data_IF_236241506072
#
_entry.id   IF_236241506072
#
_cell.length_a   1.000
_cell.length_b   1.000
_cell.length_c   1.000
_cell.angle_alpha   90.00
_cell.angle_beta   90.00
_cell.angle_gamma   90.00
#
_symmetry.space_group_name_H-M   'P 1'
#
loop_
_entity.id
_entity.type
_entity.pdbx_description
1 polymer ?
#
# COMPACT_ATOMS: atom_id res chain seq x y z
N UNK A 1 20.77 2.09 -32.13
CA UNK A 1 20.16 2.75 -30.78
C UNK A 1 19.30 4.34 -30.92
N UNK A 2 19.44 5.45 -31.80
CA UNK A 2 18.72 6.48 -32.10
C UNK A 2 17.54 5.92 -32.82
N UNK A 3 17.09 5.71 -33.97
CA UNK A 3 16.25 5.48 -34.29
C UNK A 3 14.56 5.40 -33.50
N UNK A 4 14.29 4.53 -32.20
CA UNK A 4 13.89 4.39 -31.83
C UNK A 4 13.00 5.65 -30.88
N UNK A 5 14.59 6.18 -30.08
CA UNK A 5 14.28 7.17 -29.61
C UNK A 5 13.61 8.55 -30.65
N UNK A 6 14.07 8.21 -31.58
CA UNK A 6 13.87 8.87 -32.53
C UNK A 6 12.09 8.57 -33.01
N UNK A 7 11.58 7.94 -33.24
CA UNK A 7 10.14 7.16 -33.29
C UNK A 7 8.96 7.50 -32.36
N UNK A 8 9.95 7.64 -31.02
CA UNK A 8 8.72 8.02 -29.93
C UNK A 8 8.59 9.05 -29.85
N UNK A 9 9.80 10.32 -30.31
CA UNK A 9 9.33 11.48 -29.47
C UNK A 9 8.09 11.54 -31.28
N UNK A 10 8.27 11.49 -32.36
CA UNK A 10 7.47 11.56 -33.68
C UNK A 10 6.29 11.09 -33.11
N UNK A 11 5.89 10.07 -32.37
CA UNK A 11 4.77 9.72 -31.86
C UNK A 11 4.41 10.15 -31.35
N UNK A 12 4.80 10.99 -30.01
CA UNK A 12 4.23 11.51 -29.04
C UNK A 12 3.61 12.64 -29.88
N UNK A 13 4.64 13.47 -30.38
CA UNK A 13 4.27 15.15 -31.33
C UNK A 13 3.21 14.43 -31.74
N UNK A 14 2.57 13.21 -32.32
CA UNK A 14 1.49 13.23 -33.28
C UNK A 14 0.54 12.77 -32.62
N UNK A 15 0.44 11.84 -31.33
CA UNK A 15 -0.63 12.16 -30.18
C UNK A 15 -0.89 13.83 -29.31
N UNK A 16 -0.05 14.46 -29.51
CA UNK A 16 -0.23 15.82 -29.20
C UNK A 16 -1.15 16.65 -29.69
N UNK A 17 -1.11 16.17 -31.10
CA UNK A 17 -1.77 17.22 -32.18
C UNK A 17 -2.87 16.71 -32.32
N UNK A 18 -3.55 15.45 -32.06
CA UNK A 18 -4.43 14.95 -32.07
C UNK A 18 -5.59 14.60 -30.69
N UNK A 19 -5.07 15.00 -29.90
CA UNK A 19 -5.92 15.38 -28.92
C UNK A 19 -6.34 17.00 -29.22
N UNK A 20 -7.87 16.78 -28.95
CA UNK A 20 -8.92 18.09 -29.46
C UNK A 20 -8.64 18.77 -28.30
N UNK A 21 -8.47 20.33 -28.43
CA UNK A 21 -8.08 21.03 -27.35
C UNK A 21 -9.04 21.26 -26.53
N UNK A 22 -8.75 20.85 -25.04
CA UNK A 22 -9.53 21.04 -24.32
C UNK A 22 -10.51 22.04 -24.41
N UNK A 23 -12.24 21.56 -24.75
CA UNK A 23 -13.29 22.21 -24.74
C UNK A 23 -13.15 23.47 -23.63
N UNK A 24 -13.31 24.84 -24.26
CA UNK A 24 -12.92 26.24 -23.17
C UNK A 24 -14.12 25.58 -21.70
N UNK A 25 -13.80 25.50 -21.01
CA UNK A 25 -14.36 25.22 -19.36
C UNK A 25 -14.84 26.56 -19.33
N UNK A 26 -16.28 26.55 -19.20
CA UNK A 26 -17.19 27.73 -19.09
C UNK A 26 -15.88 27.93 -17.96
N UNK A 27 -15.86 29.69 -18.49
CA UNK A 27 -15.38 30.61 -17.08
C UNK A 27 -16.14 30.68 -16.10
N UNK A 28 -15.54 30.20 -15.71
CA UNK A 28 -16.44 30.95 -14.01
C UNK A 28 -15.47 32.18 -13.96
N UNK A 29 -16.22 33.05 -14.22
CA UNK A 29 -16.09 34.99 -14.03
C UNK A 29 -15.69 35.08 -12.70
N UNK A 30 -14.11 34.42 -12.32
CA UNK A 30 -13.52 35.14 -11.08
C UNK A 30 -13.19 36.40 -11.92
N UNK A 31 -13.51 37.26 -11.06
CA UNK A 31 -13.71 38.69 -11.22
C UNK A 31 -12.54 39.12 -10.97
N UNK A 32 -11.57 39.67 -12.67
CA UNK A 32 -10.43 39.79 -12.70
C UNK A 32 -10.54 41.32 -12.01
N UNK A 33 -10.49 41.20 -10.62
CA UNK A 33 -9.98 42.14 -9.65
C UNK A 33 -8.01 41.43 -9.42
N UNK A 34 -7.91 41.12 -10.56
CA UNK A 34 -6.49 41.00 -10.76
C UNK A 34 -5.42 42.61 -9.74
N UNK A 35 -6.08 42.98 -8.79
CA UNK A 35 -5.04 43.55 -8.51
C UNK A 35 -3.97 43.68 -8.43
N UNK A 36 -2.86 44.40 -9.24
CA UNK A 36 -1.66 44.57 -10.17
C UNK A 36 -0.38 44.16 -8.91
N UNK A 37 0.15 43.36 -8.73
CA UNK A 37 1.29 43.51 -7.45
C UNK A 37 2.12 44.54 -7.25
N UNK A 38 2.29 45.25 -8.00
CA UNK A 38 2.46 46.80 -7.75
C UNK A 38 1.29 47.61 -6.83
N UNK A 39 0.18 47.13 -6.73
CA UNK A 39 -0.78 48.17 -5.68
C UNK A 39 -0.55 47.44 -4.09
N UNK A 40 -0.36 46.04 -4.32
CA UNK A 40 0.14 45.75 -3.07
C UNK A 40 1.58 45.96 -2.24
N UNK A 41 2.67 45.81 -3.18
CA UNK A 41 3.65 46.67 -2.66
C UNK A 41 3.62 48.06 -2.12
N UNK A 42 2.99 48.59 -2.87
CA UNK A 42 2.69 49.88 -2.45
C UNK A 42 1.56 49.89 -0.72
N UNK A 43 0.87 49.41 -1.06
CA UNK A 43 -0.02 49.42 0.67
C UNK A 43 0.56 48.22 1.75
N UNK A 44 1.84 47.89 1.47
CA UNK A 44 3.03 47.17 2.06
C UNK A 44 3.92 48.39 2.56
N UNK A 45 4.15 49.00 1.92
CA UNK A 45 5.05 50.63 2.51
C UNK A 45 4.97 51.31 2.80
N UNK A 46 2.91 51.45 2.81
CA UNK A 46 2.32 52.85 3.79
C UNK A 46 2.25 52.10 5.01
N UNK A 47 1.99 51.31 5.63
CA UNK A 47 0.88 50.69 7.04
C UNK A 47 2.21 49.28 7.19
N UNK A 48 3.02 49.72 8.00
CA UNK A 48 4.12 49.37 8.65
C UNK A 48 3.33 48.31 9.90
N UNK A 49 2.41 48.51 9.99
CA UNK A 49 1.22 47.41 11.02
C UNK A 49 0.84 45.89 9.85
N UNK A 50 0.84 45.70 9.07
CA UNK A 50 0.81 44.62 8.01
C UNK A 50 2.10 44.18 7.78
N UNK A 51 3.01 45.01 7.93
CA UNK A 51 4.11 43.65 8.09
C UNK A 51 4.60 42.91 9.34
N UNK A 52 4.31 43.68 10.78
CA UNK A 52 4.13 42.93 11.69
C UNK A 52 3.64 41.60 11.82
N UNK A 53 4.02 40.63 11.66
CA UNK A 53 3.47 39.23 12.08
C UNK A 53 2.51 39.44 13.27
N UNK A 54 1.14 38.73 13.42
CA UNK A 54 0.51 38.90 14.33
C UNK A 54 1.04 38.20 15.55
N UNK A 55 0.71 38.82 16.63
CA UNK A 55 1.56 38.03 18.00
C UNK A 55 1.05 37.09 17.81
N UNK A 56 0.05 36.08 18.08
CA UNK A 56 -0.39 34.91 17.70
C UNK A 56 0.97 33.80 17.18
N UNK A 57 0.66 34.45 15.57
CA UNK A 57 2.23 33.62 14.46
C UNK A 57 3.33 33.58 15.24
N UNK A 58 4.07 34.98 15.77
CA UNK A 58 4.91 34.67 16.79
C UNK A 58 4.95 33.74 17.79
N UNK A 59 4.10 33.76 18.70
CA UNK A 59 4.03 33.14 19.84
C UNK A 59 4.19 31.11 19.18
N UNK A 60 3.93 31.21 17.59
CA UNK A 60 4.32 29.56 17.29
C UNK A 60 5.91 29.23 17.70
N UNK A 61 5.75 28.12 17.79
CA UNK A 61 7.13 27.31 18.18
C UNK A 61 7.90 27.78 16.89
N UNK A 62 8.89 28.04 16.61
CA UNK A 62 9.90 28.15 16.17
C UNK A 62 10.46 26.84 15.07
N UNK A 63 10.28 26.44 13.73
CA UNK A 63 9.91 25.42 13.29
C UNK A 63 11.05 24.07 13.93
N UNK A 64 12.07 24.91 14.25
CA UNK A 64 13.01 23.80 14.92
C UNK A 64 13.19 23.29 16.30
N UNK A 65 11.77 23.76 17.00
CA UNK A 65 11.43 23.24 17.78
C UNK A 65 9.75 22.67 17.62
N UNK A 66 9.53 22.22 16.52
CA UNK A 66 8.04 21.74 16.19
C UNK A 66 8.84 20.35 16.58
N UNK A 67 8.44 19.56 17.22
CA UNK A 67 8.96 17.98 17.32
C UNK A 67 8.56 17.29 16.15
N UNK A 68 9.75 16.75 15.33
CA UNK A 68 9.67 15.94 14.73
C UNK A 68 8.83 14.61 14.72
N UNK A 69 7.72 15.09 13.93
CA UNK A 69 6.81 13.72 14.08
C UNK A 69 7.59 12.42 14.23
N UNK A 70 7.19 11.44 15.39
CA UNK A 70 8.16 10.31 15.69
C UNK A 70 6.98 9.10 15.36
N UNK A 71 6.85 8.44 13.99
CA UNK A 71 6.45 7.68 13.77
C UNK A 71 6.34 6.12 14.38
N UNK A 72 6.09 6.20 15.81
CA UNK A 72 6.54 5.01 16.74
C UNK A 72 5.27 5.12 18.00
N UNK A 73 5.15 3.84 18.39
CA UNK A 73 4.22 3.78 19.25
C UNK A 73 2.88 3.21 18.97
N UNK A 74 2.59 2.43 20.61
CA UNK A 74 0.51 1.59 20.72
C UNK A 74 -0.13 2.99 20.45
N UNK A 75 -0.98 2.80 19.84
CA UNK A 75 -1.63 3.97 19.30
C UNK A 75 -3.21 3.21 19.91
N UNK A 76 -3.33 1.94 20.23
CA UNK A 76 -4.73 1.58 20.58
C UNK A 76 -4.47 0.26 20.67
N UNK A 77 -5.06 -0.48 21.69
CA UNK A 77 -5.25 -1.49 22.54
C UNK A 77 -6.79 -2.35 22.23
N UNK A 78 -7.13 -3.15 22.28
CA UNK A 78 -8.48 -3.82 21.81
C UNK A 78 -8.09 -5.35 22.45
N UNK A 79 -8.95 -5.75 23.89
CA UNK A 79 -9.00 -6.96 24.34
C UNK A 79 -10.12 -7.53 23.63
N UNK A 80 -10.70 -8.53 22.97
CA UNK A 80 -11.59 -9.28 22.37
C UNK A 80 -11.79 -10.94 22.97
N UNK A 81 -12.15 -10.85 24.14
CA UNK A 81 -12.67 -12.42 25.04
C UNK A 81 -13.29 -12.82 24.24
N UNK A 82 -13.13 -14.70 24.16
CA UNK A 82 -11.86 -15.40 24.19
C UNK A 82 -10.82 -15.23 23.28
N UNK A 83 -10.85 -14.25 22.19
CA UNK A 83 -10.17 -14.54 20.91
C UNK A 83 -8.83 -13.55 20.82
N UNK A 84 -8.77 -13.06 21.66
CA UNK A 84 -7.53 -12.08 21.91
C UNK A 84 -7.00 -10.62 21.83
N UNK A 85 -5.85 -10.27 21.73
CA UNK A 85 -5.81 -8.81 21.35
C UNK A 85 -5.87 -7.82 20.37
N UNK A 86 -6.17 -7.33 19.73
CA UNK A 86 -6.41 -6.22 18.77
C UNK A 86 -5.04 -5.33 19.09
N UNK A 87 -3.54 -4.75 18.49
CA UNK A 87 -2.75 -3.55 18.65
C UNK A 87 -3.12 -2.77 17.35
N UNK A 88 -3.46 -1.19 17.63
CA UNK A 88 -2.56 -0.42 16.60
C UNK A 88 -1.69 0.20 16.97
N UNK A 89 -0.58 -0.16 16.18
CA UNK A 89 0.84 0.21 16.49
C UNK A 89 1.37 1.28 15.04
N UNK A 90 1.67 2.19 15.60
CA UNK A 90 3.08 3.37 14.81
C UNK A 90 4.06 2.52 14.72
N UNK A 91 4.32 2.14 13.33
CA UNK A 91 6.07 1.81 13.15
C UNK A 91 6.57 1.09 12.27
N UNK A 92 7.68 0.14 12.29
CA UNK A 92 8.15 -0.39 10.93
C UNK A 92 7.41 -1.74 11.14
N UNK A 93 7.07 -2.35 10.04
CA UNK A 93 5.88 -3.51 9.98
C UNK A 93 7.27 -4.29 9.94
N UNK A 94 8.11 -4.15 9.43
CA UNK A 94 9.29 -5.70 9.95
C UNK A 94 9.97 -5.39 10.75
N UNK A 95 10.11 -4.47 12.12
CA UNK A 95 10.42 -4.95 13.20
C UNK A 95 9.78 -5.07 14.51
N UNK A 96 8.02 -5.67 13.90
CA UNK A 96 7.03 -6.05 14.84
C UNK A 96 7.42 -7.48 15.16
N UNK A 97 7.42 -7.44 16.23
CA UNK A 97 7.87 -9.14 17.03
C UNK A 97 6.07 -9.53 16.83
N UNK A 98 6.08 -10.21 15.98
CA UNK A 98 5.17 -11.36 15.44
C UNK A 98 5.31 -12.58 15.02
N UNK A 99 4.71 -13.80 15.21
CA UNK A 99 5.27 -14.17 14.26
C UNK A 99 4.99 -14.44 12.70
N UNK A 100 3.78 -14.21 12.14
CA UNK A 100 3.85 -13.69 10.85
C UNK A 100 3.39 -12.10 10.72
N UNK A 101 4.48 -11.82 9.43
CA UNK A 101 4.07 -10.39 8.79
C UNK A 101 2.99 -10.63 7.70
N UNK A 102 2.17 -10.21 6.99
CA UNK A 102 1.36 -10.02 5.91
C UNK A 102 1.49 -9.17 5.26
N UNK A 103 1.55 -9.32 4.18
CA UNK A 103 2.03 -8.27 3.29
C UNK A 103 1.17 -8.23 1.72
N UNK A 104 0.95 -6.89 1.13
CA UNK A 104 0.32 -6.88 0.37
C UNK A 104 1.07 -7.07 -1.18
N UNK A 105 0.52 -8.23 -1.83
CA UNK A 105 1.64 -8.50 -3.24
C UNK A 105 0.41 -8.19 -4.61
N UNK A 106 1.50 -8.06 -5.68
CA UNK A 106 0.77 -7.72 -6.73
C UNK A 106 0.45 -9.31 -7.44
N UNK A 107 -0.46 -9.43 -8.51
CA UNK A 107 -0.34 -10.92 -8.91
C UNK A 107 1.05 -11.75 -9.45
N UNK A 108 1.51 -11.01 -10.25
CA UNK A 108 2.88 -11.40 -10.73
C UNK A 108 3.93 -11.05 -9.89
N UNK A 109 4.09 -11.38 -8.49
CA UNK A 109 5.02 -11.33 -7.48
C UNK A 109 5.73 -10.25 -7.99
N UNK A 110 5.55 -9.36 -8.44
CA UNK A 110 7.05 -8.45 -9.37
C UNK A 110 6.53 -6.99 -8.74
N UNK A 111 6.32 -6.59 -7.53
CA UNK A 111 6.24 -5.66 -6.85
C UNK A 111 7.24 -4.38 -7.20
N UNK A 112 7.39 -3.46 -7.89
CA UNK A 112 7.85 -2.10 -8.55
C UNK A 112 7.76 -1.33 -7.53
N UNK A 113 7.29 -1.08 -6.46
CA UNK A 113 7.55 0.16 -5.01
C UNK A 113 6.47 -0.25 -4.23
N UNK A 114 6.67 -0.32 -3.10
CA UNK A 114 5.90 0.13 -2.02
C UNK A 114 6.53 -1.30 -1.18
N UNK A 115 5.55 -1.47 0.21
CA UNK A 115 5.67 -2.72 1.05
C UNK A 115 6.27 -3.91 0.34
N UNK A 116 5.55 -4.45 -0.78
CA UNK A 116 6.24 -5.92 -1.26
C UNK A 116 7.38 -5.50 -1.72
N UNK A 117 7.82 -4.15 -2.27
CA UNK A 117 9.10 -4.67 -2.74
C UNK A 117 10.29 -3.88 -1.61
N UNK A 118 9.79 -3.38 -0.42
CA UNK A 118 10.71 -3.76 0.58
C UNK A 118 10.97 -4.77 1.70
N UNK A 119 9.82 -5.64 1.16
CA UNK A 119 10.08 -7.06 1.96
C UNK A 119 11.09 -7.60 0.50
N UNK A 120 11.00 -7.49 -0.10
CA UNK A 120 12.22 -8.52 -1.39
C UNK A 120 13.24 -7.84 -1.05
N UNK A 121 13.58 -6.64 -1.24
CA UNK A 121 15.00 -6.46 -0.91
C UNK A 121 15.34 -6.15 0.82
N UNK A 122 14.47 -6.75 2.28
CA UNK A 122 15.26 -7.08 3.36
C UNK A 122 15.32 -8.50 3.40
N UNK A 123 14.32 -9.20 2.40
CA UNK A 123 14.61 -10.78 2.31
C UNK A 123 15.84 -11.23 2.03
N UNK A 124 16.10 -10.25 0.63
CA UNK A 124 17.03 -10.21 -0.62
C UNK A 124 16.46 -11.86 -1.53
N UNK A 125 18.05 -12.27 -1.70
CA UNK A 125 17.58 -13.42 -2.88
C UNK A 125 16.69 -14.63 -2.55
N UNK A 126 16.71 -15.33 -1.10
CA UNK A 126 16.39 -15.98 -0.78
C UNK A 126 15.08 -16.15 -0.26
N UNK A 127 14.79 -14.76 -0.08
CA UNK A 127 13.01 -14.77 -0.17
C UNK A 127 12.45 -14.61 -1.11
N UNK A 128 13.07 -14.22 -1.92
CA UNK A 128 12.59 -14.22 -3.73
C UNK A 128 12.13 -15.23 -4.19
N UNK A 129 13.42 -16.23 -3.92
CA UNK A 129 13.05 -17.66 -4.28
C UNK A 129 11.99 -18.72 -4.30
N UNK A 130 12.16 -18.34 -2.57
CA UNK A 130 11.19 -18.97 -2.02
C UNK A 130 9.59 -18.89 -2.27
N UNK A 131 9.36 -17.44 -2.38
CA UNK A 131 8.11 -16.92 -2.91
C UNK A 131 7.38 -18.24 -3.88
N UNK A 132 8.71 -17.46 -5.20
CA UNK A 132 8.52 -17.58 -6.58
C UNK A 132 8.31 -19.60 -6.55
N UNK A 133 8.72 -20.04 -5.67
CA UNK A 133 8.79 -22.13 -5.40
C UNK A 133 7.84 -22.30 -4.97
N UNK A 134 7.36 -21.78 -3.77
CA UNK A 134 5.62 -21.83 -3.40
C UNK A 134 4.84 -21.34 -4.18
N UNK A 135 5.02 -20.10 -4.75
CA UNK A 135 3.62 -20.23 -5.64
C UNK A 135 3.55 -20.99 -6.75
N UNK A 136 4.94 -21.37 -7.57
CA UNK A 136 4.70 -22.17 -8.97
C UNK A 136 4.01 -24.04 -8.17
N UNK A 137 4.50 -24.05 -7.07
CA UNK A 137 3.95 -25.44 -6.08
C UNK A 137 2.64 -25.09 -6.66
N UNK A 138 2.09 -24.14 -5.32
CA UNK A 138 0.43 -23.79 -5.55
C UNK A 138 -0.63 -23.87 -6.50
N UNK A 139 0.30 -23.23 -7.50
CA UNK A 139 -0.31 -22.92 -9.19
C UNK A 139 -0.70 -24.42 -9.76
N UNK A 140 0.63 -25.38 -9.61
CA UNK A 140 0.92 -26.65 -10.14
C UNK A 140 -0.40 -27.67 -9.40
N UNK A 141 -0.98 -27.42 -7.63
CA UNK A 141 -1.45 -28.17 -6.92
C UNK A 141 -2.84 -27.96 -7.32
N UNK A 142 -3.16 -26.46 -7.88
CA UNK A 142 -4.81 -26.01 -8.28
C UNK A 142 -5.12 -26.38 -9.62
N UNK A 143 -3.72 -26.81 -10.37
CA UNK A 143 -4.12 -27.25 -12.00
C UNK A 143 -4.53 -28.99 -11.82
N UNK A 144 -3.90 -29.51 -10.92
CA UNK A 144 -4.03 -30.96 -10.77
C UNK A 144 -5.45 -31.01 -10.11
N UNK A 145 -5.88 -30.36 -9.18
CA UNK A 145 -7.17 -29.97 -8.93
C UNK A 145 -8.56 -29.59 -10.23
N UNK A 146 -8.39 -28.90 -10.50
CA UNK A 146 -9.34 -28.14 -11.33
C UNK A 146 -9.18 -29.24 -12.51
N UNK A 147 -8.00 -29.84 -13.08
CA UNK A 147 -7.80 -30.75 -13.96
C UNK A 147 -7.46 -29.51 -15.73
N UNK A 148 -7.71 -28.06 -15.48
CA UNK A 148 -7.23 -27.40 -16.07
C UNK A 148 -5.47 -27.72 -16.64
N UNK A 149 -5.00 -27.53 -17.92
CA UNK A 149 -3.85 -28.05 -18.35
C UNK A 149 -3.33 -26.30 -18.59
N UNK A 150 -2.41 -26.18 -17.48
CA UNK A 150 -1.64 -24.69 -17.50
C UNK A 150 -1.51 -24.24 -16.46
N UNK A 151 -0.54 -23.36 -15.81
CA UNK A 151 -0.18 -22.33 -14.85
C UNK A 151 -1.17 -21.23 -14.66
N UNK A 152 -1.37 -21.25 -13.98
CA UNK A 152 -2.63 -20.36 -13.93
C UNK A 152 -2.11 -18.97 -12.61
N UNK A 153 -2.10 -18.06 -13.09
CA UNK A 153 -1.16 -17.00 -12.62
C UNK A 153 -2.22 -16.92 -11.32
N UNK A 154 -1.63 -16.36 -10.21
CA UNK A 154 -2.06 -16.03 -8.91
C UNK A 154 -3.44 -15.16 -9.29
N UNK A 155 -4.29 -15.12 -8.47
CA UNK A 155 -5.87 -14.41 -8.35
C UNK A 155 -5.76 -13.35 -7.52
N UNK A 156 -6.67 -12.53 -7.00
CA UNK A 156 -6.51 -11.76 -5.69
C UNK A 156 -7.42 -12.45 -4.87
N UNK A 157 -6.63 -12.69 -3.69
CA UNK A 157 -6.91 -13.67 -3.29
C UNK A 157 -6.31 -14.70 -2.46
N UNK A 158 -5.22 -15.12 -3.69
CA UNK A 158 -4.21 -15.98 -3.37
C UNK A 158 -3.41 -15.74 -2.13
N UNK A 159 -3.11 -16.25 -1.40
CA UNK A 159 -1.74 -16.49 -0.35
C UNK A 159 -0.75 -17.02 -0.84
N UNK A 160 0.75 -16.55 -0.21
CA UNK A 160 1.75 -16.99 -0.90
C UNK A 160 2.57 -17.41 0.48
N UNK A 161 2.87 -17.80 1.23
CA UNK A 161 3.48 -18.76 2.35
C UNK A 161 4.74 -18.83 2.73
N UNK A 162 5.60 -18.18 3.05
CA UNK A 162 7.15 -18.51 3.23
C UNK A 162 7.90 -17.80 4.38
N UNK A 163 8.81 -18.44 4.73
CA UNK A 163 10.14 -17.79 5.89
C UNK A 163 10.28 -16.91 5.54
N UNK A 164 10.21 -15.63 6.64
CA UNK A 164 11.20 -14.65 6.59
C UNK A 164 12.27 -14.60 6.34
N UNK A 165 12.62 -15.33 8.08
CA UNK A 165 14.21 -15.48 8.35
C UNK A 165 14.96 -16.87 7.93
N UNK A 166 16.08 -16.87 7.69
CA UNK A 166 16.55 -18.29 7.49
C UNK A 166 16.51 -19.39 8.87
N UNK A 167 15.71 -18.60 10.05
CA UNK A 167 15.85 -19.67 11.03
C UNK A 167 14.23 -20.32 11.00
N UNK A 168 13.29 -19.71 10.00
CA UNK A 168 12.05 -20.09 10.03
C UNK A 168 10.92 -19.29 11.25
N UNK A 169 11.35 -18.87 12.11
CA UNK A 169 11.07 -18.27 13.56
C UNK A 169 9.52 -16.95 12.89
N UNK A 170 9.93 -16.37 11.90
CA UNK A 170 8.97 -15.49 11.64
C UNK A 170 8.28 -15.92 10.36
N UNK A 171 7.60 -15.85 9.91
CA UNK A 171 6.73 -16.17 8.47
C UNK A 171 6.57 -14.57 7.71
N UNK A 172 6.65 -14.43 5.97
CA UNK A 172 5.69 -13.57 5.68
C UNK A 172 4.79 -14.32 4.50
N UNK A 173 3.49 -13.61 4.95
CA UNK A 173 2.18 -14.11 4.12
C UNK A 173 1.29 -13.01 3.42
N UNK A 174 2.35 -13.39 2.17
CA UNK A 174 2.04 -12.33 0.80
C UNK A 174 0.78 -12.66 0.33
N UNK A 175 -0.32 -11.78 0.01
CA UNK A 175 -1.83 -11.50 -0.05
C UNK A 175 -1.88 -11.25 -1.25
N UNK A 176 -2.21 -11.39 -2.24
CA UNK A 176 -2.44 -10.85 -3.46
C UNK A 176 -3.51 -10.10 -3.71
N UNK A 177 -3.21 -8.96 -4.04
CA UNK A 177 -4.05 -7.95 -3.48
C UNK A 177 -5.14 -7.67 -4.98
N UNK A 178 -6.12 -7.00 -4.59
CA UNK A 178 -7.00 -6.66 -6.16
C UNK A 178 -6.41 -5.25 -5.92
N UNK A 179 -6.31 -4.33 -6.99
CA UNK A 179 -6.52 -3.48 -8.15
C UNK A 179 -8.09 -2.38 -7.37
N UNK A 180 -8.53 -1.29 -6.95
CA UNK A 180 -9.89 -0.76 -6.91
C UNK A 180 -10.56 -0.40 -7.65
N UNK A 181 -9.24 0.17 -9.25
CA UNK A 181 -10.13 0.19 -10.23
C UNK A 181 -10.70 -0.51 -11.03
N UNK A 182 -10.45 -1.84 -10.60
CA UNK A 182 -10.89 -3.02 -11.55
C UNK A 182 -12.49 -3.49 -10.97
N UNK A 183 -13.41 -2.43 -10.93
CA UNK A 183 -15.02 -2.49 -10.97
C UNK A 183 -15.48 -1.49 -10.08
N UNK A 184 -16.46 -1.48 -9.81
CA UNK A 184 -17.54 -0.89 -8.80
C UNK A 184 -16.77 -0.63 -7.69
N UNK A 185 -16.78 0.31 -7.01
CA UNK A 185 -16.05 0.57 -5.64
C UNK A 185 -17.16 -0.82 -4.43
N UNK A 186 -18.23 -1.08 -5.20
CA UNK A 186 -18.90 -2.16 -4.05
C UNK A 186 -18.17 -3.69 -4.27
N UNK A 187 -17.51 -3.86 -5.95
CA UNK A 187 -17.18 -5.48 -5.83
C UNK A 187 -15.84 -5.10 -5.41
N UNK A 188 -14.94 -3.69 -5.29
CA UNK A 188 -13.57 -3.88 -4.97
C UNK A 188 -13.52 -3.63 -3.25
N UNK A 189 -14.33 -3.39 -2.56
CA UNK A 189 -14.76 -3.97 -1.43
C UNK A 189 -14.88 -4.94 -1.18
N UNK A 190 -15.68 -5.92 -1.64
CA UNK A 190 -16.32 -7.54 -1.38
C UNK A 190 -14.86 -8.36 -1.56
N UNK A 191 -14.12 -7.62 -2.66
CA UNK A 191 -13.17 -8.40 -3.08
C UNK A 191 -11.90 -8.46 -2.33
N UNK A 192 -11.34 -6.98 -1.84
CA UNK A 192 -10.76 -6.86 -0.49
C UNK A 192 -11.48 -7.48 0.89
N UNK A 193 -12.39 -7.71 0.80
CA UNK A 193 -12.87 -8.66 2.42
C UNK A 193 -12.46 -9.90 1.91
N UNK A 194 -12.67 -10.80 0.87
CA UNK A 194 -12.10 -11.84 0.32
C UNK A 194 -10.68 -11.67 0.48
N UNK A 195 -9.61 -10.70 0.46
CA UNK A 195 -8.35 -11.09 0.31
C UNK A 195 -7.74 -10.91 1.76
N UNK A 196 -8.78 -9.81 3.03
CA UNK A 196 -8.51 -10.25 4.20
C UNK A 196 -8.79 -11.41 5.06
N UNK A 197 -10.15 -11.96 4.87
CA UNK A 197 -10.41 -12.90 4.82
C UNK A 197 -9.29 -14.42 4.54
N UNK A 198 -8.87 -14.55 3.50
CA UNK A 198 -8.09 -15.15 3.11
C UNK A 198 -6.57 -14.96 3.81
N UNK A 199 -6.15 -13.91 3.47
CA UNK A 199 -4.47 -13.66 4.69
C UNK A 199 -4.92 -13.77 6.28
N UNK A 200 -5.98 -13.92 6.78
CA UNK A 200 -6.50 -14.44 8.68
C UNK A 200 -6.66 -15.65 8.53
N UNK A 201 -7.33 -16.48 7.49
CA UNK A 201 -6.87 -18.01 7.00
C UNK A 201 -5.65 -18.63 7.10
N UNK A 202 -4.58 -17.89 6.38
CA UNK A 202 -3.31 -18.19 5.87
C UNK A 202 -2.64 -18.02 7.21
N UNK A 203 -2.78 -16.96 7.72
CA UNK A 203 -2.26 -16.44 9.06
C UNK A 203 -2.45 -18.42 10.50
N UNK A 204 -3.80 -18.30 10.31
CA UNK A 204 -4.27 -19.33 11.03
C UNK A 204 -3.97 -20.81 10.84
N UNK A 205 -3.89 -20.88 9.11
CA UNK A 205 -3.92 -22.55 8.87
C UNK A 205 -2.85 -22.84 8.55
N UNK A 206 -1.38 -21.76 8.68
CA UNK A 206 -0.13 -22.12 8.75
C UNK A 206 0.81 -23.46 8.64
N UNK A 207 0.05 -24.02 10.20
CA UNK A 207 0.22 -25.64 10.41
C UNK A 207 -0.19 -26.56 8.99
N UNK A 208 -1.20 -26.01 8.22
CA UNK A 208 -1.89 -27.76 7.40
C UNK A 208 -0.86 -27.48 5.90
N UNK A 209 0.19 -26.74 5.30
CA UNK A 209 0.60 -27.03 4.25
C UNK A 209 1.80 -27.38 4.09
N UNK A 210 2.19 -27.94 4.57
CA UNK A 210 3.41 -29.41 4.16
C UNK A 210 3.33 -30.26 5.45
N UNK A 211 3.35 -31.76 4.88
CA UNK A 211 3.19 -32.87 5.93
C UNK A 211 4.83 -33.30 6.20
N UNK A 212 5.23 -32.77 7.02
CA UNK A 212 6.83 -33.34 7.16
C UNK A 212 7.72 -32.00 7.81
N UNK A 213 6.98 -31.16 7.90
CA UNK A 213 7.91 -29.49 8.69
C UNK A 213 7.16 -29.80 10.13
N UNK A 214 7.79 -29.58 10.88
CA UNK A 214 7.73 -28.64 12.42
C UNK A 214 7.44 -27.70 12.32
N UNK A 215 5.92 -26.87 11.84
CA UNK A 215 6.14 -25.65 11.66
C UNK A 215 5.33 -25.18 13.47
N UNK A 216 5.66 -24.29 13.91
CA UNK A 216 5.61 -23.10 15.26
C UNK A 216 4.30 -22.82 14.80
N UNK A 217 3.25 -22.99 15.68
CA UNK A 217 1.94 -22.14 15.23
C UNK A 217 1.87 -21.02 14.92
N UNK A 218 1.54 -20.11 14.34
CA UNK A 218 1.29 -18.27 14.56
C UNK A 218 0.29 -18.12 15.55
N UNK A 219 0.49 -17.64 16.05
CA UNK A 219 0.02 -16.96 17.52
C UNK A 219 -0.39 -15.35 17.70
N UNK A 220 0.91 -15.10 16.55
CA UNK A 220 0.31 -12.99 16.07
C UNK A 220 0.59 -12.79 15.29
N UNK A 221 0.26 -12.11 14.53
CA UNK A 221 0.35 -11.80 13.05
C UNK A 221 0.28 -10.23 13.09
N UNK A 222 1.22 -9.41 12.55
CA UNK A 222 1.25 -7.74 11.99
C UNK A 222 0.95 -7.89 10.82
N UNK A 223 -0.21 -6.80 10.04
CA UNK A 223 -0.08 -6.31 8.77
C UNK A 223 -0.44 -4.82 8.73
N UNK A 224 0.14 -4.31 7.61
CA UNK A 224 -0.15 -2.83 7.24
C UNK A 224 -1.50 -2.42 6.91
N UNK A 225 -1.66 -1.31 6.36
CA UNK A 225 -3.21 -0.98 6.12
C UNK A 225 -3.08 -1.85 4.26
N UNK A 226 -3.81 -3.26 3.92
CA UNK A 226 -3.38 -4.04 2.84
C UNK A 226 -3.56 -3.30 1.30
N UNK A 227 -5.09 -2.22 1.31
CA UNK A 227 -4.97 -1.66 0.39
C UNK A 227 -4.58 -0.19 0.10
N UNK A 228 -4.12 0.06 1.48
CA UNK A 228 -3.80 1.58 1.07
C UNK A 228 -2.02 1.69 0.32
N UNK A 229 -1.90 3.19 -0.29
CA UNK A 229 -1.29 3.62 -1.18
C UNK A 229 -1.16 2.29 -2.27
N UNK A 230 -0.38 1.83 -3.07
CA UNK A 230 -0.32 1.64 -4.73
C UNK A 230 -1.91 0.65 -5.17
N UNK A 231 -2.55 0.34 -4.53
CA UNK A 231 -3.80 -0.64 -4.68
C UNK A 231 -5.04 0.39 -4.33
N UNK A 232 -4.73 1.77 -4.11
CA UNK A 232 -5.44 2.80 -4.27
C UNK A 232 -6.74 2.35 -3.60
N UNK A 233 -7.12 2.01 -2.61
CA UNK A 233 -7.88 1.73 -1.52
C UNK A 233 -8.21 3.15 -0.49
N UNK A 234 -9.08 3.36 -0.51
CA UNK A 234 -9.71 4.37 0.93
C UNK A 234 -8.64 4.05 2.06
N UNK A 235 -7.98 5.00 3.09
CA UNK A 235 -7.45 4.15 3.79
C UNK A 235 -8.81 3.42 5.58
N UNK A 236 -9.45 4.58 5.59
CA UNK A 236 -10.78 4.48 5.86
C UNK A 236 -11.38 3.00 5.68
N UNK A 237 -12.08 2.91 4.57
CA UNK A 237 -12.62 2.10 3.93
C UNK A 237 -12.07 0.66 4.21
N UNK A 238 -10.55 0.68 3.75
CA UNK A 238 -9.73 -0.84 4.01
C UNK A 238 -9.45 -0.65 5.50
N UNK A 239 -9.18 -0.04 6.27
CA UNK A 239 -8.92 -0.26 7.60
C UNK A 239 -10.47 -0.59 8.35
N UNK A 240 -11.35 -0.30 7.89
CA UNK A 240 -13.02 -0.99 8.28
C UNK A 240 -13.48 -2.05 8.27
N UNK A 241 -13.03 -2.17 6.77
CA UNK A 241 -13.13 -4.10 6.52
C UNK A 241 -12.22 -4.75 7.02
N UNK A 242 -10.45 -4.50 7.31
CA UNK A 242 -10.04 -5.40 8.05
C UNK A 242 -9.98 -5.18 9.53
N UNK A 243 -10.56 -3.98 10.45
CA UNK A 243 -11.31 -4.54 11.70
C UNK A 243 -12.79 -5.98 11.25
N UNK A 244 -13.28 -5.46 10.71
CA UNK A 244 -14.36 -6.44 10.63
C UNK A 244 -14.38 -7.68 10.01
N UNK A 245 -13.15 -8.09 9.43
CA UNK A 245 -12.98 -9.37 9.03
C UNK A 245 -12.06 -10.58 10.31
#
# INVERSE_FOLDING_TARGET
>A
FNMVRRRAAEQHIDYVRQLEPPRPQLRVEVDPKLQSSLHETRLVFGHPELTQQPQEDMALRPLQGAPTPRYEGLLQEVSVEPFGTLQVVHGDLFEAQADALVLPMTPNLLPYRGLGLEAFDRGGKALVEATFAQAKADSEERAARSGELGVQGLQAGDTVDVPWDSQGKQRAIFVVMPWFWQGSPLDAAKRFRHCAKMAFAAAAHSELRSPGEDRAPVASAALPNLGAGIFGYEPRGSSRILLEE
#
